data_IF_985694240316
#
_entry.id   IF_985694240316
#
_cell.length_a   1.000
_cell.length_b   1.000
_cell.length_c   1.000
_cell.angle_alpha   90.00
_cell.angle_beta   90.00
_cell.angle_gamma   90.00
#
_symmetry.space_group_name_H-M   'P 1'
#
loop_
_entity.id
_entity.type
_entity.pdbx_description
1 polymer ?
#
# COMPACT_ATOMS: atom_id res chain seq x y z
N UNK A 1 26.86 17.04 4.48
CA UNK A 1 25.46 17.08 2.78
C UNK A 1 24.48 16.17 2.85
N UNK A 2 23.55 16.20 3.51
CA UNK A 2 22.09 15.64 3.18
C UNK A 2 22.12 14.50 2.42
N UNK A 3 22.07 13.01 2.10
CA UNK A 3 22.32 12.89 1.17
C UNK A 3 21.25 12.84 -0.22
N UNK A 4 21.35 12.08 -1.41
CA UNK A 4 19.91 12.82 -1.90
C UNK A 4 18.75 12.16 -2.04
N UNK A 5 17.34 12.95 -1.77
CA UNK A 5 16.30 11.98 -1.64
C UNK A 5 16.14 10.91 -2.26
N UNK A 6 16.59 10.76 -3.31
CA UNK A 6 16.80 9.36 -4.10
C UNK A 6 17.69 7.95 -3.78
N UNK A 7 18.66 8.44 -3.51
CA UNK A 7 19.82 7.73 -2.15
C UNK A 7 19.20 7.12 -0.84
N UNK A 8 18.51 8.33 0.00
CA UNK A 8 17.28 7.76 0.64
C UNK A 8 16.38 6.80 0.35
N UNK A 9 15.59 6.89 -0.33
CA UNK A 9 14.77 5.23 -1.21
C UNK A 9 15.52 4.78 -1.65
N UNK A 10 16.49 4.58 -2.32
CA UNK A 10 17.29 3.68 -2.72
C UNK A 10 17.64 2.61 -1.50
N UNK A 11 18.17 3.53 -0.50
CA UNK A 11 18.30 2.71 1.27
C UNK A 11 17.15 1.92 1.77
N UNK A 12 16.22 2.82 1.30
CA UNK A 12 14.71 2.35 2.28
C UNK A 12 14.06 1.24 1.65
N UNK A 13 14.43 1.15 0.20
CA UNK A 13 14.04 -0.48 -0.82
C UNK A 13 15.32 -1.35 -0.50
N UNK A 14 16.09 -0.86 -0.05
CA UNK A 14 17.41 -2.20 0.31
C UNK A 14 16.92 -2.61 1.55
N UNK A 15 15.95 -1.98 2.10
CA UNK A 15 15.86 -2.97 3.66
C UNK A 15 14.36 -3.79 3.09
N UNK A 16 13.46 -3.92 2.30
CA UNK A 16 12.62 -4.90 1.94
C UNK A 16 12.62 -6.52 1.94
N UNK A 17 14.35 -6.96 1.79
CA UNK A 17 14.08 -8.36 1.87
C UNK A 17 14.12 -8.52 3.34
N UNK A 18 14.61 -7.74 4.43
CA UNK A 18 14.40 -8.04 6.10
C UNK A 18 13.11 -7.20 5.85
N UNK A 19 12.56 -6.30 5.33
CA UNK A 19 11.35 -6.23 6.08
C UNK A 19 10.03 -6.80 5.61
N UNK A 20 10.51 -7.47 4.50
CA UNK A 20 9.55 -8.82 3.55
C UNK A 20 9.18 -10.04 5.21
N UNK A 21 10.57 -10.30 5.18
CA UNK A 21 10.61 -11.29 6.32
C UNK A 21 10.03 -11.23 7.79
N UNK A 22 10.17 -9.81 8.16
CA UNK A 22 9.10 -9.67 9.76
C UNK A 22 8.08 -9.61 9.22
N UNK A 23 7.43 -8.57 7.99
CA UNK A 23 5.71 -8.73 7.57
C UNK A 23 5.45 -10.41 7.50
N UNK A 24 6.24 -11.06 6.91
CA UNK A 24 5.57 -12.87 7.26
C UNK A 24 5.11 -13.19 8.19
N UNK A 25 6.82 -13.05 9.16
CA UNK A 25 6.70 -13.45 10.42
C UNK A 25 5.71 -12.74 11.56
N UNK A 26 5.20 -11.60 11.69
CA UNK A 26 4.31 -11.28 12.00
C UNK A 26 2.60 -11.77 11.76
N UNK A 27 2.45 -11.90 10.08
CA UNK A 27 1.40 -12.47 9.95
C UNK A 27 1.16 -13.70 10.57
N UNK A 28 2.27 -14.92 10.70
CA UNK A 28 2.09 -15.20 10.98
C UNK A 28 2.12 -15.93 12.58
N UNK A 29 2.50 -15.10 12.88
CA UNK A 29 2.36 -15.02 14.96
C UNK A 29 0.99 -14.20 14.81
N UNK A 30 0.24 -13.41 14.61
CA UNK A 30 -0.68 -12.77 15.06
C UNK A 30 -1.69 -13.53 15.14
N UNK A 31 -2.69 -13.81 15.63
CA UNK A 31 -4.13 -14.32 15.81
C UNK A 31 -5.42 -13.78 14.95
N UNK A 32 -5.29 -12.01 14.73
CA UNK A 32 -6.45 -11.62 14.20
C UNK A 32 -5.83 -9.89 13.65
N UNK A 33 -6.55 -9.29 13.09
CA UNK A 33 -6.09 -8.31 12.49
C UNK A 33 -5.50 -6.77 13.23
N UNK A 34 -6.06 -7.02 14.84
CA UNK A 34 -5.11 -5.91 15.86
C UNK A 34 -3.58 -6.82 15.75
N UNK A 35 -3.26 -7.82 16.38
CA UNK A 35 -2.41 -8.10 16.61
C UNK A 35 -1.16 -8.33 15.54
N UNK A 36 -1.91 -8.31 13.90
CA UNK A 36 -0.73 -7.91 12.65
C UNK A 36 -0.54 -6.46 12.75
N UNK A 37 -1.55 -5.90 12.89
CA UNK A 37 -1.78 -4.37 12.41
C UNK A 37 -0.59 -3.57 13.67
N UNK A 38 -0.77 -3.68 14.91
CA UNK A 38 0.44 -3.06 15.68
C UNK A 38 1.65 -3.28 15.35
N UNK A 39 2.46 -4.80 15.13
CA UNK A 39 3.42 -5.03 14.87
C UNK A 39 4.14 -3.82 13.31
N UNK A 40 3.13 -4.46 12.48
CA UNK A 40 3.49 -3.75 11.10
C UNK A 40 3.65 -2.03 11.08
N UNK A 41 2.26 -1.44 12.37
CA UNK A 41 2.67 0.00 12.12
C UNK A 41 4.14 0.31 12.81
N UNK A 42 4.25 -0.62 14.09
CA UNK A 42 5.84 -0.19 14.42
C UNK A 42 7.01 -0.14 14.01
N UNK A 43 6.93 -1.13 12.92
CA UNK A 43 7.60 -1.45 11.75
C UNK A 43 8.19 -0.26 10.86
N UNK A 44 7.07 0.20 10.53
CA UNK A 44 6.63 1.50 9.41
C UNK A 44 7.67 2.54 10.38
N UNK A 45 7.16 2.85 11.28
CA UNK A 45 7.66 3.93 11.87
C UNK A 45 8.53 4.18 12.34
N UNK A 46 9.24 2.86 13.13
CA UNK A 46 11.31 2.80 13.21
C UNK A 46 11.90 2.66 12.02
N UNK A 47 11.39 2.44 10.64
CA UNK A 47 11.97 2.43 9.55
C UNK A 47 12.01 4.29 9.44
N UNK A 48 10.95 4.96 9.50
CA UNK A 48 10.64 6.47 9.50
C UNK A 48 11.64 7.03 10.27
N UNK A 49 11.67 7.19 11.64
CA UNK A 49 13.01 7.00 12.27
C UNK A 49 14.03 6.63 12.30
N UNK A 50 14.44 5.67 11.39
CA UNK A 50 15.98 5.34 10.86
C UNK A 50 16.10 6.76 10.04
N UNK A 51 15.69 6.57 9.03
CA UNK A 51 15.90 7.36 7.51
C UNK A 51 15.11 9.07 7.98
N UNK A 52 14.75 9.47 9.20
CA UNK A 52 14.57 10.76 9.84
C UNK A 52 13.50 11.62 8.62
N UNK A 53 12.59 10.56 8.31
CA UNK A 53 11.63 10.79 7.44
C UNK A 53 10.12 11.02 8.52
N UNK A 54 10.06 12.22 8.55
CA UNK A 54 8.17 12.37 9.29
C UNK A 54 7.06 11.28 8.45
N UNK A 55 6.83 10.45 9.50
CA UNK A 55 5.50 9.52 9.04
C UNK A 55 4.16 10.18 10.09
N UNK A 56 3.30 11.05 9.24
CA UNK A 56 2.51 11.32 10.11
C UNK A 56 1.22 10.37 9.34
N UNK A 57 1.67 9.41 11.03
CA UNK A 57 0.36 8.04 11.61
C UNK A 57 -1.15 9.02 11.68
N UNK A 58 -2.01 8.59 11.43
CA UNK A 58 -3.28 8.60 11.81
C UNK A 58 -4.06 6.81 12.50
N UNK A 59 -3.82 6.84 13.48
CA UNK A 59 -4.89 5.40 13.53
C UNK A 59 -6.30 6.08 13.85
N UNK A 60 -7.24 4.80 13.83
CA UNK A 60 -8.23 4.55 14.21
C UNK A 60 -9.03 6.14 14.35
N UNK A 61 -9.08 6.65 12.73
CA UNK A 61 -9.59 7.92 12.15
C UNK A 61 -10.96 7.37 11.71
N UNK A 62 -12.20 8.40 12.33
CA UNK A 62 -13.25 8.16 11.86
C UNK A 62 -14.08 8.70 10.55
N UNK A 63 -14.76 8.20 9.45
CA UNK A 63 -15.02 8.70 8.24
C UNK A 63 -16.54 8.37 8.04
N UNK A 64 -17.07 8.81 6.87
CA UNK A 64 -18.41 8.63 6.76
C UNK A 64 -18.73 7.24 6.52
N UNK A 65 -18.10 6.20 5.88
CA UNK A 65 -18.01 5.26 5.97
C UNK A 65 -17.50 4.20 7.00
N UNK A 66 -17.10 4.47 7.61
CA UNK A 66 -16.37 3.79 8.91
C UNK A 66 -15.11 4.57 9.77
N UNK A 67 -14.49 3.37 10.30
CA UNK A 67 -12.88 3.80 10.87
C UNK A 67 -12.17 3.16 9.73
N UNK A 68 -10.97 3.83 9.58
CA UNK A 68 -9.75 3.69 8.58
C UNK A 68 -8.64 3.37 9.55
N UNK A 69 -8.02 1.70 9.59
CA UNK A 69 -7.41 1.60 10.47
C UNK A 69 -5.92 2.44 10.57
N UNK A 70 -5.53 2.66 9.56
CA UNK A 70 -4.29 3.52 9.21
C UNK A 70 -4.37 4.33 8.19
N UNK A 71 -3.96 6.02 8.55
CA UNK A 71 -3.56 6.99 6.84
C UNK A 71 -2.56 7.69 7.53
N UNK A 72 -0.94 6.90 6.48
CA UNK A 72 0.05 7.42 6.82
C UNK A 72 0.50 8.56 5.48
N UNK A 73 0.20 9.42 5.78
CA UNK A 73 0.19 11.21 5.16
C UNK A 73 -0.72 11.14 4.02
N UNK A 74 -0.09 10.27 2.76
CA UNK A 74 -1.65 10.14 1.76
C UNK A 74 -1.96 8.85 1.35
N UNK A 75 -1.15 7.68 2.04
CA UNK A 75 -1.05 6.85 2.08
C UNK A 75 -2.48 5.73 2.68
N UNK A 76 -3.54 5.53 3.08
CA UNK A 76 -4.42 4.86 3.51
C UNK A 76 -3.96 3.19 3.31
N UNK A 77 -3.73 2.48 4.53
CA UNK A 77 -4.09 1.12 4.87
C UNK A 77 -5.23 0.76 5.16
N UNK A 78 -5.68 -0.66 4.67
CA UNK A 78 -6.76 -1.36 5.35
C UNK A 78 -6.17 -2.90 5.66
N UNK A 79 -5.66 -2.98 6.90
CA UNK A 79 -5.72 -4.28 7.80
C UNK A 79 -6.29 -5.46 7.55
N UNK A 80 -6.10 -7.02 7.25
CA UNK A 80 -7.03 -7.72 7.53
C UNK A 80 -6.49 -8.81 8.36
N UNK A 81 -7.53 -9.86 8.62
CA UNK A 81 -6.68 -10.77 9.64
C UNK A 81 -6.04 -11.36 8.80
N UNK A 82 -4.46 -12.12 9.58
CA UNK A 82 -3.38 -12.68 8.61
C UNK A 82 -4.08 -14.48 7.74
N UNK A 83 -3.55 -14.05 6.36
CA UNK A 83 -4.02 -15.12 5.78
C UNK A 83 -5.70 -15.09 5.07
N UNK A 84 -6.51 -13.91 5.02
CA UNK A 84 -8.16 -13.95 4.69
C UNK A 84 -7.88 -13.49 3.44
N UNK A 85 -7.06 -12.82 3.11
CA UNK A 85 -6.77 -12.23 1.30
C UNK A 85 -6.61 -13.70 0.99
N UNK A 86 -6.97 -13.80 -0.64
CA UNK A 86 -6.77 -14.82 -1.34
C UNK A 86 -6.35 -14.09 -2.85
N UNK A 87 -5.20 -14.80 -4.23
CA UNK A 87 -4.91 -14.51 -4.88
C UNK A 87 -5.56 -13.59 -6.06
N UNK A 88 -6.95 -13.01 -5.63
CA UNK A 88 -8.07 -12.75 -6.59
C UNK A 88 -8.69 -11.56 -6.29
N UNK A 89 -9.12 -10.62 -6.89
CA UNK A 89 -10.22 -9.56 -6.62
C UNK A 89 -12.06 -9.99 -6.48
N UNK A 90 -11.97 -11.35 -6.84
CA UNK A 90 -12.92 -11.95 -6.83
C UNK A 90 -13.65 -12.51 -6.06
N UNK A 91 -12.33 -12.87 -5.12
CA UNK A 91 -12.80 -13.31 -4.19
C UNK A 91 -13.22 -12.79 -3.07
N UNK A 92 -14.29 -13.04 -2.10
CA UNK A 92 -15.56 -12.29 -0.78
C UNK A 92 -14.69 -11.53 -0.44
N UNK A 93 -13.72 -12.76 0.80
CA UNK A 93 -13.11 -11.45 1.61
C UNK A 93 -11.80 -10.29 0.56
N UNK A 94 -11.51 -10.68 -0.46
CA UNK A 94 -10.72 -10.02 -1.05
C UNK A 94 -11.34 -8.61 -1.28
N UNK A 95 -12.81 -9.51 -1.93
CA UNK A 95 -13.42 -8.07 -2.67
C UNK A 95 -13.67 -6.82 -1.41
N UNK A 96 -13.98 -7.42 -0.77
CA UNK A 96 -14.52 -6.77 0.85
C UNK A 96 -13.33 -6.05 1.09
N UNK A 97 -12.22 -6.20 1.42
CA UNK A 97 -11.19 -5.30 1.50
C UNK A 97 -10.92 -4.53 0.57
N UNK A 98 -11.03 -4.46 -0.80
CA UNK A 98 -11.27 -3.56 -1.50
C UNK A 98 -12.06 -2.59 -1.45
N UNK A 99 -13.06 -3.01 -1.68
CA UNK A 99 -14.29 -2.19 -1.84
C UNK A 99 -14.52 -0.89 -0.45
N UNK A 100 -14.14 -1.34 0.94
CA UNK A 100 -14.24 -1.15 1.70
C UNK A 100 -12.92 0.21 1.68
N UNK A 101 -11.51 -0.16 1.51
CA UNK A 101 -10.53 0.81 1.09
C UNK A 101 -10.78 2.00 -0.14
N UNK A 102 -11.29 1.32 -0.81
CA UNK A 102 -12.08 2.83 -1.72
C UNK A 102 -12.86 3.64 -1.54
N UNK A 103 -13.86 2.72 -0.56
CA UNK A 103 -15.01 4.15 0.15
C UNK A 103 -13.88 5.03 0.97
N UNK A 104 -13.03 4.70 2.14
CA UNK A 104 -12.33 4.86 2.79
C UNK A 104 -11.62 6.47 1.98
N UNK A 105 -10.98 5.83 0.83
CA UNK A 105 -10.51 6.72 0.15
C UNK A 105 -11.34 7.84 -0.29
N UNK A 106 -12.22 7.44 -0.96
CA UNK A 106 -13.16 8.69 -1.08
C UNK A 106 -13.57 9.79 0.03
N UNK A 107 -13.91 9.40 1.14
CA UNK A 107 -14.19 9.84 2.28
C UNK A 107 -12.96 10.88 2.71
N UNK A 108 -11.30 10.49 2.80
CA UNK A 108 -10.42 10.87 3.14
C UNK A 108 -10.17 12.18 2.06
N UNK A 109 -10.36 12.12 0.95
CA UNK A 109 -10.20 12.55 -0.47
C UNK A 109 -11.19 13.94 0.07
N UNK A 110 -12.49 13.69 0.50
CA UNK A 110 -13.48 14.50 0.71
C UNK A 110 -13.29 15.57 1.78
N UNK A 111 -12.98 14.98 3.06
CA UNK A 111 -12.40 15.46 4.42
C UNK A 111 -11.29 16.41 4.25
N UNK A 112 -10.49 15.88 3.42
CA UNK A 112 -8.91 16.74 3.31
C UNK A 112 -8.91 17.20 2.30
N UNK A 113 -10.19 18.12 1.91
CA UNK A 113 -10.68 18.67 0.18
C UNK A 113 -9.54 18.47 -0.32
N UNK A 114 -9.24 17.24 -1.09
CA UNK A 114 -8.14 16.99 -1.64
C UNK A 114 -8.20 15.90 -3.20
N UNK A 115 -7.75 16.22 -3.98
CA UNK A 115 -8.08 15.37 -5.24
C UNK A 115 -7.94 13.59 -4.54
N UNK A 116 -8.57 12.81 -5.21
CA UNK A 116 -8.92 11.43 -5.08
C UNK A 116 -7.07 10.66 -5.21
N UNK A 117 -6.66 11.66 -6.50
CA UNK A 117 -5.47 10.74 -7.31
C UNK A 117 -4.84 11.32 -6.63
N UNK A 118 -4.48 11.92 -5.16
CA UNK A 118 -3.41 12.14 -4.91
C UNK A 118 -3.32 11.11 -3.58
N UNK A 119 -4.30 10.20 -3.51
CA UNK A 119 -3.90 9.03 -2.55
C UNK A 119 -3.88 7.95 -3.05
N UNK A 120 -3.06 6.91 -2.08
CA UNK A 120 -2.69 6.11 -2.55
C UNK A 120 -3.53 4.84 -1.55
N UNK A 121 -3.88 3.67 -1.85
CA UNK A 121 -4.54 2.22 -0.43
C UNK A 121 -4.07 1.44 -1.14
N UNK A 122 -3.50 0.80 -0.09
CA UNK A 122 -2.62 -0.74 -0.03
C UNK A 122 -3.42 -1.76 1.31
N UNK A 123 -4.17 -2.89 0.59
CA UNK A 123 -4.97 -3.66 1.63
C UNK A 123 -3.96 -4.93 1.85
N UNK A 124 -3.56 -5.08 3.20
CA UNK A 124 -2.67 -6.66 3.46
C UNK A 124 -3.25 -7.10 4.89
N UNK A 125 -2.81 -7.98 4.44
CA UNK A 125 -3.13 -9.39 5.93
C UNK A 125 -1.53 -9.91 5.82
N UNK A 126 -0.57 -9.61 5.59
CA UNK A 126 0.63 -10.12 5.88
C UNK A 126 1.37 -10.71 4.97
N UNK A 127 -0.13 -11.36 4.30
CA UNK A 127 0.84 -12.52 2.66
C UNK A 127 0.51 -11.59 1.34
N UNK A 128 -0.64 -10.76 1.44
CA UNK A 128 -0.48 -10.39 0.48
C UNK A 128 -0.38 -9.22 0.52
N UNK A 129 -0.40 -7.96 -0.73
CA UNK A 129 -0.49 -6.95 -0.95
C UNK A 129 -1.57 -6.44 -2.16
N UNK A 130 -2.54 -5.34 -1.75
CA UNK A 130 -3.44 -5.07 -2.90
C UNK A 130 -2.77 -3.25 -2.79
N UNK A 131 -2.88 -3.11 -4.26
CA UNK A 131 -2.51 -1.77 -4.17
C UNK A 131 -3.33 -1.14 -4.67
N UNK A 132 -4.32 0.15 -4.78
CA UNK A 132 -5.49 1.27 -5.41
C UNK A 132 -4.95 2.29 -5.41
N UNK A 133 -5.21 2.50 -6.88
CA UNK A 133 -5.15 3.89 -6.87
C UNK A 133 -6.67 4.37 -7.64
N UNK A 134 -6.56 5.95 -8.03
CA UNK A 134 -7.52 6.53 -8.85
C UNK A 134 -6.67 7.19 -9.51
N UNK A 135 -6.85 7.29 -11.32
CA UNK A 135 -6.39 7.22 -12.53
C UNK A 135 -7.12 7.81 -13.35
N UNK A 136 -7.26 8.90 -14.56
CA UNK A 136 -7.82 9.56 -14.65
C UNK A 136 -9.62 9.13 -14.62
N UNK A 137 -9.95 9.79 -13.09
CA UNK A 137 -11.17 9.25 -13.09
C UNK A 137 -11.38 7.36 -12.87
N UNK A 138 -10.88 6.75 -13.62
CA UNK A 138 -11.06 5.23 -12.57
C UNK A 138 -10.27 4.74 -11.35
N UNK A 139 -10.85 3.52 -11.06
CA UNK A 139 -10.01 2.50 -10.12
C UNK A 139 -9.06 1.79 -10.75
N UNK A 140 -7.55 1.75 -10.63
CA UNK A 140 -6.64 1.03 -10.64
C UNK A 140 -6.67 0.03 -9.64
N UNK A 141 -7.01 -1.30 -9.60
CA UNK A 141 -7.24 -2.30 -8.43
C UNK A 141 -6.38 -3.47 -9.22
N UNK A 142 -5.36 -3.53 -8.37
CA UNK A 142 -4.20 -4.30 -9.03
C UNK A 142 -4.62 -5.47 -8.10
N UNK A 143 -3.89 -6.96 -9.38
CA UNK A 143 -4.40 -8.14 -8.52
C UNK A 143 -3.56 -8.36 -7.00
N UNK A 144 -4.23 -8.89 -6.22
CA UNK A 144 -3.26 -9.29 -5.11
C UNK A 144 -2.11 -9.92 -5.42
N UNK A 145 -0.63 -9.16 -4.59
CA UNK A 145 0.18 -9.87 -5.13
C UNK A 145 1.22 -10.85 -3.57
N UNK A 146 1.74 -11.19 -3.91
CA UNK A 146 2.28 -11.78 -2.48
C UNK A 146 3.57 -10.83 -1.55
N UNK A 147 3.34 -11.06 -0.24
CA UNK A 147 4.08 -10.31 0.58
C UNK A 147 5.81 -10.98 0.07
N UNK A 148 6.55 -10.52 -0.70
CA UNK A 148 8.25 -10.33 -1.06
C UNK A 148 9.09 -9.54 -0.86
N UNK A 149 10.43 -9.63 -1.36
CA UNK A 149 11.20 -8.63 -1.20
C UNK A 149 10.71 -7.71 -2.46
N UNK A 150 10.18 -7.65 -3.38
CA UNK A 150 10.12 -7.41 -4.66
C UNK A 150 8.82 -6.18 -4.13
N UNK A 151 7.60 -7.05 -3.97
CA UNK A 151 6.80 -6.15 -3.33
C UNK A 151 6.93 -5.34 -2.88
N UNK A 152 7.03 -5.73 -1.58
CA UNK A 152 7.63 -5.40 0.09
C UNK A 152 8.60 -3.58 -0.47
N UNK A 153 9.63 -3.78 -1.21
CA UNK A 153 10.30 -2.66 -2.08
C UNK A 153 9.34 -1.85 -2.84
N UNK A 154 8.25 -2.05 -3.52
CA UNK A 154 7.43 -1.56 -4.28
C UNK A 154 6.38 -0.51 -2.92
N UNK A 155 6.39 -1.44 -1.52
CA UNK A 155 4.90 -0.96 -0.69
C UNK A 155 5.96 0.10 0.14
N UNK A 156 7.69 0.54 0.44
CA UNK A 156 7.86 1.28 0.87
C UNK A 156 8.43 2.16 0.34
N UNK A 157 8.32 2.47 -1.19
CA UNK A 157 8.79 2.64 -2.31
C UNK A 157 7.38 3.96 -1.80
N UNK A 158 5.79 3.50 -2.33
CA UNK A 158 4.81 3.70 -2.61
C UNK A 158 4.66 5.09 -1.09
N UNK A 159 4.74 4.57 0.07
CA UNK A 159 4.76 4.65 1.33
C UNK A 159 5.32 6.32 1.73
N UNK A 160 7.03 5.75 1.49
CA UNK A 160 7.73 7.38 1.66
C UNK A 160 7.89 8.34 0.62
N UNK A 161 7.27 7.46 -0.81
CA UNK A 161 7.52 8.68 -1.70
C UNK A 161 6.18 9.82 -1.51
N UNK A 162 5.29 9.32 -0.49
CA UNK A 162 4.19 10.18 -0.55
C UNK A 162 4.41 10.88 0.64
N UNK A 163 5.29 10.68 1.71
CA UNK A 163 6.04 11.50 2.90
C UNK A 163 6.20 13.16 1.74
N UNK A 164 6.49 12.42 1.02
CA UNK A 164 7.77 13.52 0.40
C UNK A 164 7.16 14.83 -0.34
N UNK A 165 5.52 14.58 -0.73
CA UNK A 165 4.86 15.51 -1.67
C UNK A 165 5.52 15.44 -3.07
N UNK A 166 6.00 15.00 -3.58
CA UNK A 166 5.97 14.41 -4.95
C UNK A 166 4.54 14.10 -5.80
N UNK A 167 3.84 14.61 -6.30
CA UNK A 167 2.45 14.00 -6.96
C UNK A 167 2.70 12.94 -7.35
N UNK A 168 2.29 11.47 -7.15
CA UNK A 168 2.08 10.32 -8.00
C UNK A 168 1.31 10.59 -9.51
N UNK A 169 1.83 11.67 -9.68
CA UNK A 169 1.93 11.55 -11.32
C UNK A 169 1.63 10.11 -11.95
N UNK A 170 0.13 10.14 -12.73
CA UNK A 170 0.19 8.56 -13.36
C UNK A 170 1.45 8.39 -14.32
N UNK A 171 2.21 9.44 -14.83
CA UNK A 171 3.50 9.39 -15.93
C UNK A 171 4.38 8.58 -15.10
N UNK A 172 4.72 8.98 -13.75
CA UNK A 172 5.94 8.32 -13.04
C UNK A 172 5.47 6.69 -12.36
N UNK A 173 4.03 6.26 -12.64
CA UNK A 173 3.69 4.88 -12.32
C UNK A 173 4.28 3.86 -13.32
N UNK A 174 4.01 4.41 -14.71
CA UNK A 174 3.78 3.85 -15.77
C UNK A 174 5.74 2.88 -15.75
N UNK A 175 6.60 4.07 -15.44
CA UNK A 175 7.94 3.47 -15.69
C UNK A 175 8.33 3.15 -13.96
N UNK A 176 7.88 2.94 -13.17
CA UNK A 176 8.20 3.18 -11.87
C UNK A 176 7.82 1.20 -11.08
N UNK A 177 6.46 1.19 -11.94
CA UNK A 177 5.83 -0.15 -11.72
C UNK A 177 5.34 -1.24 -13.24
N UNK A 178 5.38 -0.04 -14.47
CA UNK A 178 4.93 -1.03 -15.93
C UNK A 178 5.89 -1.87 -15.77
N UNK A 179 7.21 -2.20 -15.40
CA UNK A 179 8.26 -2.68 -15.85
C UNK A 179 8.25 -4.22 -15.43
N UNK A 180 7.40 -4.49 -14.51
CA UNK A 180 7.61 -6.19 -14.25
C UNK A 180 6.86 -7.25 -13.92
N UNK A 181 5.15 -6.52 -15.13
CA UNK A 181 4.55 -7.45 -15.66
C UNK A 181 4.26 -7.60 -16.58
N UNK A 182 5.23 -7.95 -17.90
CA UNK A 182 5.09 -9.23 -18.80
C UNK A 182 3.74 -9.79 -18.71
N UNK A 183 2.64 -9.41 -18.79
CA UNK A 183 1.26 -9.18 -19.47
C UNK A 183 1.60 -9.50 -20.51
N UNK A 184 1.76 -10.65 -21.24
CA UNK A 184 1.63 -10.98 -22.46
C UNK A 184 0.22 -11.07 -23.20
N UNK A 185 -0.20 -10.34 -23.79
CA UNK A 185 -1.64 -10.16 -24.28
C UNK A 185 -1.90 -11.47 -25.10
N UNK A 186 -2.52 -12.57 -24.63
CA UNK A 186 -3.30 -13.61 -25.44
C UNK A 186 -3.63 -12.76 -26.41
N UNK A 187 -3.76 -12.78 -27.91
CA UNK A 187 -4.58 -12.43 -28.78
C UNK A 187 -5.62 -13.38 -28.82
N UNK A 188 -7.01 -13.27 -28.81
CA UNK A 188 -7.90 -13.91 -28.47
C UNK A 188 -7.91 -13.99 -30.61
N UNK A 189 -7.39 -15.24 -30.59
CA UNK A 189 -8.15 -14.83 -32.25
C UNK A 189 -9.15 -15.42 -32.47
N UNK A 190 -10.13 -14.61 -32.61
CA UNK A 190 -11.42 -15.03 -33.28
C UNK A 190 -11.47 -15.82 -34.44
N UNK A 191 -11.69 -16.91 -34.80
CA UNK A 191 -12.44 -17.21 -36.18
C UNK A 191 -14.07 -17.77 -35.77
#
# INVERSE_FOLDING_TARGET
MLPSRLAQLEKIEARAPVVSEKIIAMARAAANEAEFRRPFANLIEDIGREFDIPILLREEYTVASGRIDAAYNRLIIEYKDPGILRGSLSHKATKGAVDQLTDYMVDVAREERQQLSRLAGVATDGHYFIFIRHVDEDWLKEQPVPVNRHTTARFLKLLFSLVSGKALIPKNLIDDFGSQNQITPQRITRA
#
